data_IF_443301862642
#
_entry.id   IF_443301862642
#
_cell.length_a   1.000
_cell.length_b   1.000
_cell.length_c   1.000
_cell.angle_alpha   90.00
_cell.angle_beta   90.00
_cell.angle_gamma   90.00
#
_symmetry.space_group_name_H-M   'P 1'
#
loop_
_entity.id
_entity.type
_entity.pdbx_description
1 polymer ?
#
# COMPACT_ATOMS: atom_id res chain seq x y z
N UNK A 1 -12.47 34.05 6.12
CA UNK A 1 -11.41 34.56 5.72
C UNK A 1 -9.76 34.22 6.86
N UNK A 2 -10.58 34.61 8.23
CA UNK A 2 -9.48 34.83 9.48
C UNK A 2 -9.09 32.89 9.64
N UNK A 3 -10.45 32.41 9.88
CA UNK A 3 -9.92 30.73 9.37
C UNK A 3 -8.98 30.44 8.57
N UNK A 4 -9.39 30.75 6.93
CA UNK A 4 -8.43 30.55 5.98
C UNK A 4 -6.64 30.82 6.31
N UNK A 5 -6.28 32.23 6.95
CA UNK A 5 -5.34 32.39 7.44
C UNK A 5 -5.15 31.51 8.15
N UNK A 6 -5.39 31.35 9.36
CA UNK A 6 -5.01 30.43 10.36
C UNK A 6 -4.75 28.45 9.75
N UNK A 7 -5.74 27.92 8.90
CA UNK A 7 -5.25 27.34 8.46
C UNK A 7 -3.67 27.35 7.35
N UNK A 8 -3.74 28.30 6.36
CA UNK A 8 -2.60 29.14 5.64
C UNK A 8 -1.11 28.79 6.42
N UNK A 9 -1.44 29.45 7.64
CA UNK A 9 0.00 29.32 8.26
C UNK A 9 0.23 27.72 8.69
N UNK A 10 -0.51 27.26 8.48
CA UNK A 10 -0.11 25.78 9.15
C UNK A 10 0.72 24.92 7.58
N UNK A 11 1.07 25.56 6.65
CA UNK A 11 1.46 25.62 5.20
C UNK A 11 0.36 24.87 4.03
N UNK A 12 -0.99 24.66 4.80
CA UNK A 12 -1.96 23.98 4.12
C UNK A 12 -2.52 24.76 2.99
N UNK A 13 -2.75 24.58 1.43
CA UNK A 13 -3.21 25.64 0.32
C UNK A 13 -4.53 25.45 0.57
N UNK A 14 -4.80 26.70 0.98
CA UNK A 14 -6.51 27.26 1.40
C UNK A 14 -7.25 27.76 -0.32
N UNK A 15 -8.40 27.11 -0.60
CA UNK A 15 -9.45 27.30 -1.63
C UNK A 15 -10.39 28.45 -0.98
N UNK A 16 -10.51 29.80 -0.67
CA UNK A 16 -11.40 30.27 -0.15
C UNK A 16 -12.72 30.72 -1.32
N UNK A 17 -13.78 30.30 -1.13
CA UNK A 17 -14.75 30.66 -2.08
C UNK A 17 -15.47 31.92 -1.68
N UNK A 18 -16.61 32.55 -2.50
CA UNK A 18 -16.98 33.61 -2.20
C UNK A 18 -17.86 34.33 -3.38
N UNK A 19 -18.91 34.98 -3.68
CA UNK A 19 -19.19 35.57 -4.40
C UNK A 19 -18.16 36.69 -5.10
N UNK A 20 -18.42 37.03 -6.73
CA UNK A 20 -17.48 38.03 -7.69
C UNK A 20 -17.26 39.08 -6.58
N UNK A 21 -18.41 40.08 -6.15
CA UNK A 21 -18.31 41.04 -5.15
C UNK A 21 -17.82 41.05 -3.86
N UNK A 22 -17.35 40.01 -3.46
CA UNK A 22 -16.77 39.44 -2.11
C UNK A 22 -15.71 39.54 -2.28
N UNK A 23 -14.82 38.36 -3.47
CA UNK A 23 -13.87 38.24 -4.04
C UNK A 23 -13.43 39.37 -4.23
N UNK A 24 -13.78 40.20 -5.07
CA UNK A 24 -13.43 41.49 -5.61
C UNK A 24 -12.52 42.98 -4.61
N UNK A 25 -13.30 42.14 -3.35
CA UNK A 25 -12.73 43.20 -2.47
C UNK A 25 -11.77 42.53 -1.34
N UNK A 26 -11.81 41.60 -1.12
CA UNK A 26 -10.61 40.90 -0.86
C UNK A 26 -9.34 41.01 -1.27
N UNK A 27 -9.27 40.83 -2.62
CA UNK A 27 -8.04 40.65 -3.90
C UNK A 27 -7.31 41.84 -4.07
N UNK A 28 -7.84 43.11 -3.50
CA UNK A 28 -7.27 44.58 -3.26
C UNK A 28 -6.57 44.15 -1.98
N UNK A 29 -6.21 43.57 -1.16
CA UNK A 29 -6.10 43.28 0.39
C UNK A 29 -4.85 42.08 0.47
N UNK A 30 -5.35 41.14 -0.51
CA UNK A 30 -4.35 40.07 -0.31
C UNK A 30 -3.02 40.27 -0.92
N UNK A 31 -1.70 39.46 0.05
CA UNK A 31 -0.18 39.53 -0.83
C UNK A 31 -0.30 38.90 -2.10
N UNK A 32 0.45 39.05 -2.67
CA UNK A 32 0.95 38.52 -3.96
C UNK A 32 1.61 36.73 -3.80
N UNK A 33 2.14 36.06 -2.61
CA UNK A 33 2.57 35.06 -2.35
C UNK A 33 1.31 34.23 -0.90
N UNK A 34 0.23 34.63 -0.97
CA UNK A 34 -0.44 33.61 -0.18
C UNK A 34 -0.96 32.08 -0.41
N UNK A 35 -1.04 31.61 0.29
CA UNK A 35 -0.97 30.44 0.31
C UNK A 35 -2.78 29.94 -0.04
N UNK A 36 -3.70 31.32 0.02
CA UNK A 36 -4.73 31.27 0.34
C UNK A 36 -5.20 31.67 -1.13
N UNK A 37 -5.70 30.65 -2.04
CA UNK A 37 -6.46 30.74 -3.91
C UNK A 37 -7.94 31.55 -3.34
N UNK A 38 -8.25 32.88 -4.06
CA UNK A 38 -9.75 33.11 -4.44
C UNK A 38 -10.00 32.62 -5.79
N UNK A 39 -11.36 32.16 -5.22
CA UNK A 39 -12.07 31.87 -6.47
C UNK A 39 -14.03 32.42 -6.24
N UNK A 40 -13.88 33.61 -7.23
CA UNK A 40 -15.33 34.15 -7.30
C UNK A 40 -16.28 32.70 -7.77
N UNK A 41 -17.45 32.97 -7.35
CA UNK A 41 -18.57 31.95 -8.19
C UNK A 41 -19.66 32.86 -8.16
N UNK A 42 -20.18 32.61 -9.53
CA UNK A 42 -21.32 33.74 -9.92
C UNK A 42 -22.71 33.52 -9.04
N UNK A 43 -23.02 34.86 -8.84
CA UNK A 43 -23.54 34.62 -7.95
C UNK A 43 -25.17 34.87 -7.72
N UNK A 44 -25.80 34.78 -8.79
CA UNK A 44 -27.12 33.96 -9.47
C UNK A 44 -27.76 35.15 -9.62
N UNK A 45 -27.35 36.55 -9.75
CA UNK A 45 -28.06 37.73 -9.87
C UNK A 45 -28.51 38.16 -11.42
N UNK A 46 -29.64 38.33 -11.71
CA UNK A 46 -29.93 39.22 -12.87
C UNK A 46 -29.73 40.63 -12.68
N UNK A 47 -29.38 41.29 -14.18
CA UNK A 47 -29.53 42.75 -14.01
C UNK A 47 -30.72 43.24 -13.85
N UNK A 48 -31.08 43.63 -12.83
CA UNK A 48 -32.12 44.33 -12.09
C UNK A 48 -32.03 43.86 -10.77
N UNK A 49 -31.85 43.26 -9.97
CA UNK A 49 -31.99 41.60 -8.40
C UNK A 49 -31.87 42.99 -7.65
N UNK A 50 -32.20 43.59 -6.78
CA UNK A 50 -32.84 44.44 -5.52
C UNK A 50 -31.65 43.81 -4.47
N UNK A 51 -30.27 44.48 -4.45
CA UNK A 51 -29.04 43.89 -3.85
C UNK A 51 -29.21 44.13 -2.66
N UNK A 52 -30.24 44.77 -2.31
CA UNK A 52 -30.58 45.35 -0.48
C UNK A 52 -31.40 44.22 -0.19
N UNK A 53 -32.57 43.31 -0.63
CA UNK A 53 -33.02 42.40 -0.30
C UNK A 53 -32.04 40.94 0.23
N UNK A 54 -31.87 41.15 1.48
CA UNK A 54 -31.15 40.68 2.00
C UNK A 54 -32.07 38.72 1.89
N UNK A 55 -33.33 38.89 1.99
CA UNK A 55 -33.85 37.99 1.81
C UNK A 55 -34.18 37.01 0.43
N UNK A 56 -34.30 37.64 -0.67
CA UNK A 56 -34.19 37.32 -1.63
C UNK A 56 -33.07 36.94 -2.08
N UNK A 57 -31.60 37.46 -1.85
CA UNK A 57 -30.56 37.45 -2.08
C UNK A 57 -30.08 35.43 -1.43
N UNK A 58 -30.61 35.46 -0.43
CA UNK A 58 -30.52 34.55 0.55
C UNK A 58 -30.81 33.22 -0.05
N UNK A 59 -32.13 33.01 -0.96
CA UNK A 59 -32.98 32.46 -1.61
C UNK A 59 -32.22 32.05 -2.74
N UNK A 60 -31.76 32.83 -3.66
CA UNK A 60 -30.95 32.62 -4.81
C UNK A 60 -29.52 31.84 -4.64
N UNK A 61 -28.97 32.21 -3.65
CA UNK A 61 -27.94 31.86 -3.10
C UNK A 61 -28.43 30.09 -3.00
N UNK A 62 -28.98 29.92 -2.12
CA UNK A 62 -29.38 28.38 -1.26
C UNK A 62 -29.57 27.78 -2.81
N UNK A 63 -30.54 28.37 -3.46
CA UNK A 63 -31.15 27.40 -4.63
C UNK A 63 -29.29 27.27 -5.76
N UNK A 64 -28.78 27.98 -6.02
CA UNK A 64 -27.42 28.21 -7.25
C UNK A 64 -26.42 27.48 -6.67
N UNK A 65 -25.86 27.89 -5.81
CA UNK A 65 -24.51 27.73 -5.01
C UNK A 65 -24.14 26.34 -5.03
N UNK A 66 -25.14 25.22 -4.50
CA UNK A 66 -24.75 23.77 -4.63
C UNK A 66 -24.04 23.29 -5.92
N UNK A 67 -24.66 23.61 -7.06
CA UNK A 67 -24.56 23.46 -8.01
C UNK A 67 -22.73 24.11 -8.69
N UNK A 68 -22.84 25.21 -8.44
CA UNK A 68 -21.54 25.70 -8.25
C UNK A 68 -20.17 25.10 -7.83
N UNK A 69 -20.35 25.18 -6.80
CA UNK A 69 -19.90 24.40 -5.69
C UNK A 69 -19.25 22.86 -6.44
N UNK A 70 -20.61 22.09 -6.83
CA UNK A 70 -19.67 20.86 -7.42
C UNK A 70 -18.91 21.17 -8.93
N UNK A 71 -19.59 21.81 -9.74
CA UNK A 71 -18.36 21.96 -10.88
C UNK A 71 -17.03 22.57 -10.19
N UNK A 72 -17.11 23.13 -9.34
CA UNK A 72 -16.02 23.75 -9.17
C UNK A 72 -15.13 22.46 -8.35
N UNK A 73 -15.15 21.76 -7.78
CA UNK A 73 -14.84 20.59 -7.01
C UNK A 73 -14.47 19.54 -8.31
N UNK A 74 -15.29 19.04 -9.53
CA UNK A 74 -15.53 18.29 -10.39
C UNK A 74 -14.08 18.83 -10.93
N UNK A 75 -13.84 20.21 -11.78
CA UNK A 75 -12.67 20.78 -12.24
C UNK A 75 -11.45 20.64 -11.83
N UNK A 76 -11.67 20.75 -10.61
CA UNK A 76 -10.40 21.20 -9.80
C UNK A 76 -9.83 19.57 -9.58
N UNK A 77 -10.19 18.33 -9.76
CA UNK A 77 -10.12 16.72 -9.71
C UNK A 77 -9.18 16.35 -11.00
N UNK A 78 -9.35 17.09 -11.87
CA UNK A 78 -8.91 16.98 -13.56
C UNK A 78 -7.23 17.33 -13.40
N UNK A 79 -7.00 18.72 -12.75
CA UNK A 79 -5.73 18.45 -13.11
C UNK A 79 -4.93 18.46 -11.44
N UNK A 80 -3.38 17.70 -11.99
CA UNK A 80 -3.09 17.16 -10.45
C UNK A 80 -1.82 18.03 -9.80
N UNK A 81 -1.77 19.22 -10.27
CA UNK A 81 -1.02 20.78 -9.63
C UNK A 81 -1.93 21.38 -9.00
N UNK A 82 -3.45 21.41 -9.22
CA UNK A 82 -4.35 22.34 -8.73
C UNK A 82 -5.25 21.69 -7.94
N UNK A 83 -5.17 20.29 -7.20
CA UNK A 83 -5.88 19.72 -6.37
C UNK A 83 -6.34 20.41 -4.84
N UNK A 84 -7.79 20.74 -4.70
CA UNK A 84 -8.06 21.73 -3.82
C UNK A 84 -7.83 21.15 -2.18
N UNK A 85 -6.93 21.27 -1.58
CA UNK A 85 -6.84 20.66 -0.33
C UNK A 85 -7.71 20.97 0.77
N UNK A 86 -8.31 22.28 0.70
CA UNK A 86 -9.08 22.98 1.46
C UNK A 86 -10.36 23.87 1.23
N UNK A 87 -11.79 23.76 1.21
CA UNK A 87 -12.77 24.93 0.29
C UNK A 87 -13.06 25.23 2.11
N UNK A 88 -12.86 26.66 2.15
CA UNK A 88 -13.67 27.80 2.95
C UNK A 88 -14.81 28.50 2.15
N UNK A 89 -15.78 28.08 2.02
CA UNK A 89 -17.59 29.09 1.76
C UNK A 89 -17.61 29.79 3.01
N UNK A 90 -17.82 30.92 2.56
CA UNK A 90 -18.73 32.47 3.73
C UNK A 90 -19.61 33.05 2.60
N UNK A 91 -20.52 33.07 3.15
CA UNK A 91 -21.79 33.88 2.76
C UNK A 91 -22.26 35.26 3.73
N UNK A 92 -22.14 36.26 2.95
CA UNK A 92 -22.24 37.30 4.37
C UNK A 92 -23.30 38.51 3.20
N UNK A 93 -24.44 38.44 3.71
CA UNK A 93 -25.40 39.16 3.95
C UNK A 93 -25.23 41.02 4.67
N UNK A 94 -24.44 41.46 3.64
CA UNK A 94 -23.92 43.07 4.28
C UNK A 94 -25.06 43.62 3.94
N UNK A 95 -26.15 44.05 4.51
CA UNK A 95 -26.78 45.13 4.44
C UNK A 95 -26.18 46.61 4.55
N UNK A 96 -25.43 46.70 3.14
CA UNK A 96 -24.64 47.96 3.11
C UNK A 96 -25.77 48.92 2.29
N UNK A 97 -26.32 49.80 3.61
CA UNK A 97 -26.65 51.30 2.79
C UNK A 97 -25.44 51.72 1.78
N UNK A 98 -25.86 52.51 0.98
CA UNK A 98 -25.78 53.54 0.06
C UNK A 98 -23.82 54.53 0.47
N UNK A 99 -23.25 53.64 -0.35
CA UNK A 99 -21.51 54.28 -0.26
C UNK A 99 -21.17 55.71 0.07
N UNK A 100 -20.46 55.82 1.26
CA UNK A 100 -20.31 57.37 1.03
C UNK A 100 -18.73 56.81 1.78
N UNK A 101 -17.52 57.13 0.77
CA UNK A 101 -16.28 56.84 1.31
C UNK A 101 -15.52 58.11 2.73
N UNK A 102 -16.10 57.67 3.56
CA UNK A 102 -15.24 58.21 4.99
C UNK A 102 -14.07 57.16 5.11
N UNK A 103 -12.74 57.24 4.81
CA UNK A 103 -11.66 56.47 5.70
C UNK A 103 -11.57 55.91 7.85
N UNK A 104 -12.49 56.78 8.09
CA UNK A 104 -12.52 57.01 9.49
C UNK A 104 -13.72 55.91 9.98
N UNK A 105 -14.82 55.51 9.14
CA UNK A 105 -15.68 54.56 9.87
C UNK A 105 -15.29 53.26 10.08
N UNK A 106 -14.73 53.03 10.65
CA UNK A 106 -14.40 51.70 11.51
C UNK A 106 -14.54 51.29 12.39
N UNK A 107 -15.74 51.92 13.09
CA UNK A 107 -16.54 51.42 14.45
C UNK A 107 -17.50 51.28 13.90
N UNK A 108 -18.23 49.87 14.08
CA UNK A 108 -19.27 49.22 14.03
C UNK A 108 -20.13 48.64 12.89
N UNK A 109 -19.75 47.40 12.83
CA UNK A 109 -20.73 46.36 12.07
C UNK A 109 -21.36 46.31 13.09
N UNK A 110 -22.74 46.86 12.73
CA UNK A 110 -23.79 46.10 13.65
C UNK A 110 -24.05 44.54 12.89
N UNK A 111 -23.60 43.70 13.79
CA UNK A 111 -24.33 42.44 13.57
C UNK A 111 -25.84 42.33 13.55
N UNK A 112 -26.28 42.88 12.93
CA UNK A 112 -28.22 41.94 13.25
C UNK A 112 -28.36 40.60 12.00
N UNK A 113 -28.32 39.84 12.80
CA UNK A 113 -28.46 38.62 12.59
C UNK A 113 -27.06 37.84 11.19
N UNK A 114 -26.38 37.57 11.83
CA UNK A 114 -25.32 36.35 11.70
C UNK A 114 -26.08 35.10 11.93
N UNK A 115 -26.84 34.52 10.99
CA UNK A 115 -26.98 32.74 10.95
C UNK A 115 -25.86 32.40 10.54
N UNK A 116 -24.71 32.28 11.66
CA UNK A 116 -23.96 31.38 11.64
C UNK A 116 -24.43 30.20 10.64
N UNK A 117 -24.35 30.01 9.49
CA UNK A 117 -24.68 28.46 8.74
C UNK A 117 -23.44 27.64 9.04
N UNK A 118 -23.46 26.65 9.93
CA UNK A 118 -22.60 25.93 10.23
C UNK A 118 -22.62 25.15 8.95
N UNK A 119 -21.71 25.30 8.09
CA UNK A 119 -21.24 24.05 6.98
C UNK A 119 -20.54 23.07 7.48
N UNK A 120 -21.54 22.05 7.88
CA UNK A 120 -20.36 21.07 8.32
C UNK A 120 -19.13 20.89 7.05
N UNK A 121 -17.82 21.12 7.76
CA UNK A 121 -17.16 20.89 6.88
C UNK A 121 -17.40 18.81 6.31
N UNK A 122 -17.63 19.12 5.66
CA UNK A 122 -17.84 17.86 4.79
C UNK A 122 -16.61 18.38 4.16
N UNK A 123 -15.17 17.36 5.65
CA UNK A 123 -13.93 16.34 5.14
C UNK A 123 -14.96 15.87 3.74
N UNK A 124 -14.58 15.36 2.85
CA UNK A 124 -14.52 14.30 1.84
C UNK A 124 -13.83 13.26 2.74
N UNK A 125 -14.76 12.09 2.59
CA UNK A 125 -14.51 11.14 3.31
C UNK A 125 -13.32 10.38 2.90
N UNK A 126 -11.98 10.76 3.85
CA UNK A 126 -11.00 10.36 3.86
C UNK A 126 -10.24 8.87 3.24
N UNK A 127 -9.72 8.75 2.01
CA UNK A 127 -9.54 8.21 0.90
C UNK A 127 -9.60 6.36 1.24
N UNK A 128 -10.26 5.83 1.33
CA UNK A 128 -10.10 4.40 2.28
C UNK A 128 -9.51 3.54 1.22
N UNK A 129 -8.68 2.52 0.93
CA UNK A 129 -7.97 1.70 0.42
C UNK A 129 -8.27 -0.05 1.27
N UNK A 130 -8.64 -0.64 0.65
CA UNK A 130 -7.99 -2.58 1.29
C UNK A 130 -6.96 -2.93 0.53
N UNK A 131 -6.25 -3.44 1.41
CA UNK A 131 -5.13 -3.92 1.04
C UNK A 131 -4.98 -5.33 1.48
N UNK A 132 -4.34 -6.48 0.45
CA UNK A 132 -4.42 -7.72 0.63
C UNK A 132 -3.58 -8.55 -0.11
N UNK A 133 -2.50 -8.74 0.95
CA UNK A 133 -1.16 -9.79 0.46
C UNK A 133 -1.48 -11.18 0.56
N UNK A 134 -0.96 -11.85 -0.06
CA UNK A 134 -0.22 -13.15 0.51
C UNK A 134 -0.27 -13.61 1.31
N UNK A 135 -0.51 -14.46 1.95
CA UNK A 135 -0.27 -14.93 3.71
C UNK A 135 1.02 -15.44 3.46
N UNK A 136 2.55 -14.94 3.23
CA UNK A 136 3.57 -15.38 3.45
C UNK A 136 4.07 -14.08 3.73
N UNK A 137 5.68 -14.45 4.57
CA UNK A 137 6.00 -13.07 5.08
C UNK A 137 6.93 -12.02 4.80
N UNK A 138 7.62 -12.35 2.90
CA UNK A 138 7.89 -11.66 1.91
C UNK A 138 7.18 -11.22 0.85
N UNK A 139 5.58 -11.28 1.28
CA UNK A 139 4.61 -10.76 0.53
C UNK A 139 3.89 -9.68 1.94
N UNK A 140 3.35 -10.25 3.13
CA UNK A 140 2.55 -9.44 4.30
C UNK A 140 3.69 -8.06 4.40
N UNK A 141 4.77 -8.17 4.75
CA UNK A 141 6.18 -7.49 4.71
C UNK A 141 6.06 -5.99 4.16
N UNK A 142 6.23 -6.21 3.00
CA UNK A 142 6.06 -5.09 1.55
C UNK A 142 5.78 -4.24 1.54
N UNK A 143 3.92 -5.31 1.42
CA UNK A 143 2.58 -4.32 1.32
C UNK A 143 2.47 -3.60 2.88
N UNK A 144 2.31 -4.53 3.97
CA UNK A 144 2.02 -3.22 5.15
C UNK A 144 3.14 -2.10 5.32
N UNK A 145 4.80 -2.09 4.37
CA UNK A 145 5.67 -1.06 4.62
C UNK A 145 4.83 0.14 3.40
N UNK A 146 4.30 -0.46 2.35
CA UNK A 146 3.38 0.12 1.17
C UNK A 146 1.90 0.76 2.32
N UNK A 147 1.63 0.25 3.43
CA UNK A 147 0.07 0.36 3.31
C UNK A 147 0.91 1.98 4.48
N UNK A 148 2.27 1.55 5.18
CA UNK A 148 2.24 2.84 5.92
C UNK A 148 2.72 4.02 5.33
N UNK A 149 3.55 3.63 3.81
CA UNK A 149 3.67 5.46 2.94
C UNK A 149 2.14 5.32 2.45
N UNK A 150 1.36 4.98 2.76
CA UNK A 150 0.03 5.23 1.68
C UNK A 150 -0.82 6.10 3.50
N UNK A 151 -0.58 5.78 4.35
CA UNK A 151 -1.55 6.20 5.71
C UNK A 151 -0.61 7.24 5.78
N UNK A 152 1.04 7.51 5.57
CA UNK A 152 1.72 8.74 5.56
C UNK A 152 0.75 10.34 4.40
N UNK A 153 0.42 9.66 3.44
CA UNK A 153 -0.35 10.58 2.72
C UNK A 153 -1.89 10.73 3.37
N UNK A 154 -2.32 10.31 4.16
CA UNK A 154 -3.35 10.74 4.47
C UNK A 154 -4.70 10.11 4.13
N UNK A 155 -4.64 8.79 3.70
CA UNK A 155 -5.25 7.49 3.22
C UNK A 155 -5.59 6.48 3.89
N UNK A 156 -6.50 6.39 4.27
CA UNK A 156 -7.10 5.54 5.38
C UNK A 156 -6.74 3.81 4.81
N UNK A 157 -6.04 3.02 5.33
CA UNK A 157 -6.08 1.77 5.23
C UNK A 157 -6.50 0.66 5.47
N UNK A 158 -7.33 -0.23 5.23
CA UNK A 158 -7.64 -1.52 6.27
C UNK A 158 -6.74 -2.58 5.35
N UNK A 159 -5.95 -3.33 6.03
CA UNK A 159 -4.85 -4.30 5.96
C UNK A 159 -5.35 -5.54 6.43
N UNK A 160 -5.91 -6.58 5.50
CA UNK A 160 -6.63 -8.24 5.67
C UNK A 160 -5.50 -8.88 5.57
N UNK A 161 -5.55 -9.85 6.57
CA UNK A 161 -4.65 -10.86 6.39
C UNK A 161 -5.65 -12.01 6.68
N UNK A 162 -4.75 -13.46 6.71
CA UNK A 162 -5.41 -14.51 7.38
C UNK A 162 -5.87 -14.12 8.73
N UNK A 163 -6.94 -14.61 9.60
CA UNK A 163 -6.96 -15.27 10.82
C UNK A 163 -5.43 -15.82 11.43
N UNK A 164 -4.93 -16.40 11.07
CA UNK A 164 -3.87 -17.04 11.47
C UNK A 164 -2.58 -15.78 11.73
N UNK A 165 -2.50 -15.21 10.70
CA UNK A 165 -1.32 -14.05 10.28
C UNK A 165 -1.77 -12.74 11.18
N UNK A 166 -3.26 -12.68 11.40
CA UNK A 166 -3.50 -11.28 12.25
C UNK A 166 -3.11 -11.38 13.45
N UNK A 167 -3.31 -12.73 14.14
CA UNK A 167 -3.21 -13.22 15.38
C UNK A 167 -1.97 -13.00 15.76
N UNK A 168 -0.84 -13.09 14.67
CA UNK A 168 0.75 -12.87 14.74
C UNK A 168 1.02 -11.83 14.57
N UNK A 169 0.24 -10.93 14.04
CA UNK A 169 0.38 -9.31 13.91
C UNK A 169 -0.45 -8.74 15.00
N UNK A 170 -1.33 -8.42 15.21
CA UNK A 170 -1.85 -7.95 16.32
C UNK A 170 -1.24 -7.49 17.60
N UNK A 171 -0.77 -8.90 17.71
CA UNK A 171 0.26 -8.69 18.91
C UNK A 171 1.44 -7.71 19.07
N UNK A 172 2.05 -7.11 18.00
CA UNK A 172 2.93 -6.34 17.76
C UNK A 172 2.62 -5.17 17.16
N UNK A 173 1.33 -5.22 16.77
CA UNK A 173 0.79 -3.53 16.47
C UNK A 173 0.51 -2.71 17.66
N UNK A 174 1.01 -1.34 17.31
CA UNK A 174 0.66 -0.87 18.62
C UNK A 174 -1.08 -0.42 18.56
N UNK A 175 -1.77 0.13 19.67
CA UNK A 175 -3.18 0.18 20.14
C UNK A 175 -3.75 1.28 18.89
N UNK A 176 -2.82 2.23 18.87
CA UNK A 176 -3.02 3.50 18.21
C UNK A 176 -2.83 3.38 16.43
N UNK A 177 -2.47 2.12 16.30
CA UNK A 177 -1.72 1.74 14.63
C UNK A 177 -2.85 2.57 13.69
N UNK A 178 -2.50 3.44 12.55
CA UNK A 178 -3.55 4.07 11.68
C UNK A 178 -3.89 3.18 11.01
N UNK A 179 -3.45 1.98 10.79
CA UNK A 179 -3.70 1.10 9.74
C UNK A 179 -5.00 0.05 10.42
N UNK A 180 -6.05 -0.53 9.87
CA UNK A 180 -6.96 -0.85 10.59
C UNK A 180 -6.92 -2.83 9.87
N UNK A 181 -6.37 -3.45 11.27
CA UNK A 181 -5.89 -4.78 10.64
C UNK A 181 -7.17 -5.66 10.66
N UNK A 182 -7.68 -6.18 9.73
CA UNK A 182 -8.98 -7.09 9.62
C UNK A 182 -8.15 -8.83 8.91
N UNK A 183 -9.53 -9.71 9.20
CA UNK A 183 -8.67 -11.72 9.23
C UNK A 183 -10.45 -11.45 7.93
N UNK A 184 -9.75 -12.89 7.25
CA UNK A 184 -10.35 -13.44 6.53
C UNK A 184 -10.46 -15.17 7.19
N UNK A 185 -11.22 -15.99 7.16
CA UNK A 185 -10.86 -17.08 7.43
C UNK A 185 -10.24 -17.85 6.70
N UNK A 186 -9.23 -18.38 7.53
CA UNK A 186 -8.54 -19.63 6.42
C UNK A 186 -8.69 -20.81 6.57
N UNK A 187 -9.43 -21.32 7.52
CA UNK A 187 -9.70 -23.37 7.29
C UNK A 187 -8.70 -23.70 7.98
N UNK A 188 -7.47 -22.85 8.68
CA UNK A 188 -6.38 -23.89 9.14
C UNK A 188 -6.35 -23.60 10.47
N UNK A 189 -6.18 -24.94 11.17
CA UNK A 189 -5.88 -25.08 12.00
C UNK A 189 -4.65 -24.66 12.76
N UNK A 190 -5.07 -24.10 14.43
CA UNK A 190 -3.41 -23.75 14.81
C UNK A 190 -2.09 -24.66 14.96
N UNK A 191 -2.38 -25.83 14.64
CA UNK A 191 -1.54 -26.93 14.25
C UNK A 191 -0.80 -27.12 13.20
N UNK A 192 -1.67 -26.93 11.93
CA UNK A 192 -1.53 -26.70 10.50
C UNK A 192 -0.03 -25.73 10.25
N UNK A 193 0.61 -26.28 11.45
CA UNK A 193 2.21 -24.77 11.08
C UNK A 193 2.38 -25.40 9.38
N UNK A 194 2.84 -24.04 8.91
CA UNK A 194 2.53 -23.68 7.35
C UNK A 194 3.92 -24.81 6.78
N UNK A 195 3.97 -25.45 6.34
CA UNK A 195 4.86 -25.91 5.88
C UNK A 195 4.64 -26.93 4.65
N UNK A 196 3.13 -27.11 4.36
CA UNK A 196 2.59 -27.40 3.33
C UNK A 196 2.14 -25.92 3.02
N UNK A 197 3.08 -25.49 1.62
CA UNK A 197 2.86 -24.62 0.43
C UNK A 197 2.07 -24.72 -0.39
N UNK A 198 1.01 -25.99 -0.05
CA UNK A 198 0.37 -26.32 -1.23
C UNK A 198 -1.39 -25.97 -0.46
N UNK A 199 -1.23 -27.01 0.69
CA UNK A 199 -2.08 -26.38 1.49
C UNK A 199 -2.35 -24.82 1.71
N UNK A 200 -1.56 -24.50 1.85
CA UNK A 200 -2.08 -22.89 2.12
C UNK A 200 -2.44 -22.29 0.80
N UNK A 201 -1.77 -22.49 -0.32
CA UNK A 201 -2.58 -22.32 -1.92
C UNK A 201 -3.79 -22.33 -1.78
N UNK A 202 -3.81 -23.84 -1.71
CA UNK A 202 -5.51 -24.17 -1.61
C UNK A 202 -6.84 -23.48 -1.00
N UNK A 203 -6.34 -23.74 0.16
CA UNK A 203 -7.01 -22.83 1.29
C UNK A 203 -7.31 -21.60 0.87
N UNK A 204 -5.90 -20.88 0.15
CA UNK A 204 -6.28 -19.19 0.07
C UNK A 204 -7.14 -18.89 -1.47
N UNK A 205 -7.50 -19.94 -2.06
CA UNK A 205 -8.31 -20.05 -2.94
C UNK A 205 -10.13 -20.47 -3.22
N UNK A 206 -10.24 -21.64 -2.45
CA UNK A 206 -11.48 -22.42 -2.34
C UNK A 206 -12.62 -21.70 -1.76
N UNK A 207 -12.59 -20.98 -0.88
CA UNK A 207 -13.25 -20.10 0.58
C UNK A 207 -13.38 -18.85 0.24
N UNK A 208 -12.40 -17.90 -0.10
CA UNK A 208 -12.23 -16.41 0.07
C UNK A 208 -12.79 -15.46 -0.57
N UNK A 209 -13.01 -15.71 -1.69
CA UNK A 209 -13.83 -14.59 -2.56
C UNK A 209 -15.24 -14.05 -1.72
N UNK A 210 -16.06 -15.21 -1.33
CA UNK A 210 -17.23 -14.92 -0.74
C UNK A 210 -17.04 -13.84 0.58
N UNK A 211 -16.33 -14.34 1.43
CA UNK A 211 -15.78 -13.35 2.80
C UNK A 211 -15.23 -12.26 2.46
N UNK A 212 -14.35 -12.59 1.19
CA UNK A 212 -14.00 -11.22 0.87
C UNK A 212 -14.50 -9.80 0.47
N UNK A 213 -15.81 -10.55 -0.50
CA UNK A 213 -17.03 -9.84 -0.99
C UNK A 213 -17.98 -8.99 0.42
N UNK A 214 -18.17 -10.13 1.03
CA UNK A 214 -18.75 -9.61 2.86
C UNK A 214 -18.36 -8.84 3.44
N UNK A 215 -16.61 -8.55 3.53
CA UNK A 215 -15.71 -8.05 4.59
C UNK A 215 -16.13 -6.17 3.74
N UNK A 216 -16.06 -6.45 2.20
CA UNK A 216 -16.16 -4.61 1.53
C UNK A 216 -17.73 -4.75 1.94
N UNK A 217 -18.42 -5.39 1.84
CA UNK A 217 -19.90 -4.92 1.85
C UNK A 217 -20.11 -4.56 2.99
N UNK A 218 -19.89 -5.38 4.50
CA UNK A 218 -19.92 -4.80 5.76
C UNK A 218 -18.81 -3.23 5.97
N UNK A 219 -17.84 -3.19 5.39
CA UNK A 219 -16.96 -2.01 5.21
C UNK A 219 -17.85 -0.76 4.94
N UNK A 220 -18.10 -1.00 3.81
CA UNK A 220 -19.07 -0.03 3.06
C UNK A 220 -20.17 0.44 3.22
N UNK A 221 -21.04 -0.53 4.35
CA UNK A 221 -22.51 -0.07 4.91
C UNK A 221 -22.08 1.44 5.98
N UNK A 222 -20.74 1.35 5.88
CA UNK A 222 -20.96 2.19 6.82
C UNK A 222 -20.39 4.04 5.83
N UNK A 223 -21.39 4.89 6.03
CA UNK A 223 -21.38 6.10 4.93
C UNK A 223 -19.88 6.57 4.70
N UNK A 224 -19.13 7.02 5.79
CA UNK A 224 -18.01 7.49 5.71
C UNK A 224 -16.27 6.81 5.27
N UNK A 225 -16.86 5.12 5.17
CA UNK A 225 -15.45 4.65 5.20
C UNK A 225 -15.69 3.50 3.75
N UNK A 226 -16.34 3.72 2.84
CA UNK A 226 -16.40 3.51 1.94
C UNK A 226 -14.72 3.03 0.79
N UNK A 227 -14.65 2.09 0.83
CA UNK A 227 -13.48 1.72 -0.08
C UNK A 227 -13.78 2.11 -1.95
N UNK A 228 -13.00 3.29 -1.91
CA UNK A 228 -12.21 2.93 -3.12
C UNK A 228 -11.66 2.08 -4.15
N UNK A 229 -10.20 1.67 -3.28
CA UNK A 229 -9.00 0.77 -4.28
C UNK A 229 -8.92 -0.15 -3.15
N UNK A 230 -8.83 -1.04 -4.02
CA UNK A 230 -8.66 -2.62 -3.62
C UNK A 230 -6.82 -2.65 -4.08
N UNK A 231 -6.01 -2.88 -2.87
CA UNK A 231 -4.47 -3.28 -3.24
C UNK A 231 -4.03 -4.17 -3.32
N UNK A 232 -3.88 -5.61 -4.00
CA UNK A 232 -3.80 -6.78 -4.12
C UNK A 232 -2.32 -7.11 -4.24
N UNK A 233 -1.87 -7.70 -4.12
CA UNK A 233 -0.51 -9.13 -3.82
C UNK A 233 -1.08 -9.68 -5.46
N UNK A 234 -0.45 -9.50 -6.43
CA UNK A 234 -0.56 -10.35 -7.73
C UNK A 234 -1.25 -11.59 -7.85
N UNK A 235 -0.57 -12.58 -6.55
CA UNK A 235 -0.68 -14.15 -6.38
C UNK A 235 -1.77 -13.99 -5.89
N UNK A 236 -2.67 -12.84 -5.51
CA UNK A 236 -4.37 -13.01 -4.71
C UNK A 236 -4.97 -12.78 -5.98
N UNK A 237 -4.75 -13.37 -6.92
CA UNK A 237 -5.89 -13.15 -8.52
C UNK A 237 -7.11 -13.01 -8.49
N UNK A 238 -7.73 -13.81 -7.76
CA UNK A 238 -9.20 -13.40 -7.32
C UNK A 238 -9.68 -12.41 -6.60
N UNK A 239 -9.06 -11.38 -6.13
CA UNK A 239 -9.14 -10.36 -5.03
C UNK A 239 -9.69 -9.35 -6.45
N UNK A 240 -8.84 -9.21 -7.34
CA UNK A 240 -9.55 -8.66 -8.45
C UNK A 240 -10.64 -8.81 -9.31
N UNK A 241 -11.16 -10.40 -9.49
CA UNK A 241 -12.24 -10.66 -9.96
C UNK A 241 -13.16 -9.94 -9.16
N UNK A 242 -12.92 -10.01 -7.68
CA UNK A 242 -13.99 -9.25 -6.74
C UNK A 242 -14.37 -8.31 -7.22
N UNK A 243 -13.16 -7.27 -6.90
CA UNK A 243 -13.17 -5.90 -7.12
C UNK A 243 -13.50 -5.26 -8.52
N UNK A 244 -13.79 -6.11 -9.68
CA UNK A 244 -14.46 -5.58 -10.81
C UNK A 244 -16.43 -5.81 -10.37
N UNK A 245 -16.12 -6.88 -9.51
CA UNK A 245 -17.64 -7.03 -9.85
C UNK A 245 -18.56 -6.10 -9.01
N UNK A 246 -17.55 -5.24 -8.36
CA UNK A 246 -17.99 -4.91 -7.24
C UNK A 246 -17.71 -2.98 -7.56
N UNK A 247 -17.29 -2.78 -8.56
CA UNK A 247 -17.06 -1.82 -9.18
C UNK A 247 -16.05 -0.56 -8.74
N UNK A 248 -15.06 -1.28 -7.67
CA UNK A 248 -14.38 -1.29 -6.80
C UNK A 248 -12.80 -1.42 -7.76
N UNK A 249 -11.94 0.02 -7.98
CA UNK A 249 -10.57 0.44 -8.79
C UNK A 249 -9.71 -1.04 -8.23
N UNK A 250 -8.91 -1.77 -8.70
CA UNK A 250 -7.74 -2.09 -8.23
C UNK A 250 -6.49 -2.03 -8.39
N UNK A 251 -5.32 -1.90 -7.79
CA UNK A 251 -3.69 -1.79 -7.93
C UNK A 251 -3.24 -3.83 -7.70
N UNK A 252 -2.36 -3.63 -8.53
CA UNK A 252 -1.54 -4.88 -8.68
C UNK A 252 -0.44 -4.63 -8.13
N UNK A 253 0.12 -5.32 -6.83
CA UNK A 253 1.30 -5.16 -6.24
C UNK A 253 2.58 -6.52 -6.62
N UNK A 254 3.47 -6.47 -6.92
CA UNK A 254 4.49 -7.39 -7.29
C UNK A 254 5.74 -7.28 -6.07
N UNK A 255 5.29 -8.31 -5.09
CA UNK A 255 6.52 -8.14 -4.15
C UNK A 255 8.24 -8.48 -4.54
N UNK A 256 8.45 -9.08 -5.46
CA UNK A 256 9.41 -9.48 -6.19
C UNK A 256 10.31 -8.98 -7.60
N UNK A 257 11.45 -9.56 -7.67
CA UNK A 257 11.86 -8.96 -8.76
C UNK A 257 11.22 -9.17 -9.72
N UNK A 258 11.40 -7.96 -10.68
CA UNK A 258 10.22 -8.04 -11.84
C UNK A 258 10.54 -8.69 -13.06
N UNK A 259 11.86 -9.39 -13.42
CA UNK A 259 12.23 -10.73 -14.26
C UNK A 259 11.76 -11.55 -13.98
N UNK A 260 11.06 -12.35 -13.04
CA UNK A 260 10.27 -13.12 -12.84
C UNK A 260 8.61 -12.82 -13.10
N UNK A 261 8.02 -11.66 -13.14
CA UNK A 261 6.81 -11.34 -13.49
C UNK A 261 7.33 -11.06 -15.12
N UNK A 262 7.99 -10.41 -15.58
CA UNK A 262 8.00 -10.96 -17.07
C UNK A 262 7.94 -12.02 -17.77
N UNK A 263 8.78 -13.01 -16.73
CA UNK A 263 8.66 -14.32 -17.41
C UNK A 263 7.33 -14.77 -17.36
N UNK A 264 6.20 -14.92 -16.26
CA UNK A 264 5.17 -14.61 -15.97
C UNK A 264 4.26 -14.25 -17.26
N UNK A 265 4.73 -13.12 -17.29
CA UNK A 265 3.81 -12.45 -18.86
C UNK A 265 4.02 -12.91 -20.03
N UNK A 266 5.12 -13.03 -20.37
CA UNK A 266 5.58 -13.96 -21.69
C UNK A 266 4.66 -15.64 -21.75
N UNK A 267 4.33 -15.73 -20.56
CA UNK A 267 4.05 -17.61 -20.96
C UNK A 267 3.03 -17.71 -22.19
N UNK A 268 1.93 -16.91 -22.17
CA UNK A 268 1.56 -16.75 -23.63
C UNK A 268 1.77 -16.61 -24.94
N UNK A 269 2.88 -16.14 -24.99
CA UNK A 269 3.74 -16.22 -26.15
C UNK A 269 5.02 -17.18 -26.14
N UNK A 270 5.56 -17.79 -24.94
CA UNK A 270 6.16 -18.91 -25.12
C UNK A 270 5.16 -20.46 -25.27
N UNK A 271 4.09 -20.07 -25.39
CA UNK A 271 3.67 -21.36 -25.49
C UNK A 271 2.87 -21.45 -27.13
N UNK A 272 2.57 -19.86 -27.17
CA UNK A 272 2.65 -19.83 -29.12
C UNK A 272 3.59 -20.01 -29.94
N UNK A 273 4.49 -19.97 -29.48
CA UNK A 273 5.94 -20.32 -30.43
C UNK A 273 6.29 -21.81 -30.13
N UNK A 274 5.85 -22.66 -29.24
CA UNK A 274 6.23 -23.75 -28.84
C UNK A 274 7.15 -24.13 -28.05
N UNK A 275 7.82 -22.96 -27.30
CA UNK A 275 9.01 -22.86 -26.14
C UNK A 275 8.34 -24.05 -25.10
N UNK A 276 7.56 -23.73 -24.19
CA UNK A 276 6.82 -24.80 -23.49
C UNK A 276 5.37 -24.98 -23.82
N UNK A 277 5.03 -26.08 -22.96
CA UNK A 277 3.31 -26.88 -23.30
C UNK A 277 2.53 -25.39 -22.20
N UNK A 278 1.02 -26.18 -22.20
CA UNK A 278 -0.07 -25.87 -21.18
C UNK A 278 0.03 -26.38 -20.00
N UNK A 279 1.23 -26.71 -19.81
CA UNK A 279 1.46 -27.37 -18.35
C UNK A 279 2.59 -26.61 -18.03
N UNK A 280 3.21 -25.87 -18.67
CA UNK A 280 4.97 -24.96 -17.94
C UNK A 280 5.82 -26.04 -18.47
N UNK A 281 5.75 -27.06 -18.83
CA UNK A 281 7.12 -27.92 -19.21
C UNK A 281 7.88 -27.08 -20.66
N UNK A 282 9.05 -27.22 -20.19
CA UNK A 282 9.47 -26.99 -21.50
C UNK A 282 10.28 -28.01 -22.58
N UNK A 283 9.63 -27.45 -24.02
CA UNK A 283 9.35 -28.46 -25.06
C UNK A 283 10.89 -28.28 -25.88
N UNK A 284 11.61 -27.10 -26.14
CA UNK A 284 12.66 -26.39 -26.90
C UNK A 284 13.60 -25.75 -25.75
N UNK A 285 14.86 -26.35 -26.00
CA UNK A 285 16.23 -25.66 -25.60
C UNK A 285 15.88 -25.75 -24.18
N UNK A 286 17.23 -26.17 -23.23
CA UNK A 286 17.17 -25.94 -21.99
C UNK A 286 17.46 -24.46 -21.26
N UNK A 287 17.16 -23.25 -22.24
CA UNK A 287 16.86 -21.98 -21.85
C UNK A 287 15.99 -21.38 -22.73
N UNK A 288 15.58 -20.41 -21.68
CA UNK A 288 14.65 -19.44 -21.76
C UNK A 288 15.24 -18.12 -22.06
N UNK A 289 14.95 -17.03 -23.38
CA UNK A 289 15.39 -15.84 -23.36
C UNK A 289 14.20 -15.13 -23.89
N UNK A 290 14.05 -14.00 -22.62
CA UNK A 290 12.78 -12.94 -23.21
C UNK A 290 13.64 -11.70 -23.96
N UNK A 291 14.58 -11.43 -23.74
CA UNK A 291 15.69 -10.23 -24.28
C UNK A 291 17.01 -10.94 -24.08
N UNK A 292 17.86 -10.45 -25.31
CA UNK A 292 19.34 -10.84 -25.15
C UNK A 292 20.21 -9.62 -24.06
N UNK A 293 19.90 -9.12 -23.37
CA UNK A 293 20.03 -7.92 -22.70
C UNK A 293 19.79 -8.86 -20.69
N UNK A 294 18.77 -9.65 -20.67
CA UNK A 294 18.65 -9.98 -19.42
C UNK A 294 19.22 -11.67 -19.50
N UNK A 295 19.82 -12.77 -18.40
CA UNK A 295 19.99 -13.33 -18.22
C UNK A 295 18.48 -14.56 -18.67
N UNK A 296 19.27 -15.81 -19.36
CA UNK A 296 18.25 -16.99 -19.40
C UNK A 296 18.01 -17.74 -18.58
N UNK A 297 16.32 -18.30 -18.67
CA UNK A 297 15.99 -19.37 -17.22
C UNK A 297 16.60 -20.45 -17.54
N UNK A 298 16.75 -20.99 -16.78
CA UNK A 298 16.71 -22.80 -16.78
C UNK A 298 15.28 -22.91 -16.57
N UNK A 299 14.81 -24.57 -17.13
CA UNK A 299 13.70 -24.84 -16.72
C UNK A 299 13.58 -25.16 -15.10
N UNK A 300 14.92 -25.52 -14.19
CA UNK A 300 14.80 -25.53 -12.95
C UNK A 300 14.96 -23.86 -11.98
N UNK A 301 14.59 -22.93 -12.92
CA UNK A 301 14.45 -21.26 -12.38
C UNK A 301 13.19 -20.55 -12.54
N UNK A 302 12.58 -21.53 -12.91
CA UNK A 302 10.75 -21.12 -13.16
C UNK A 302 10.18 -21.00 -12.14
N UNK A 303 9.27 -19.96 -12.01
CA UNK A 303 8.85 -19.62 -10.65
C UNK A 303 7.68 -20.64 -10.23
N UNK A 304 7.47 -21.62 -11.29
CA UNK A 304 6.05 -22.31 -10.88
C UNK A 304 7.41 -23.76 -11.40
N UNK A 305 8.17 -24.18 -11.07
CA UNK A 305 9.54 -25.33 -11.29
C UNK A 305 8.96 -26.32 -10.15
N UNK A 306 9.36 -27.41 -10.05
CA UNK A 306 8.91 -28.12 -8.64
C UNK A 306 9.31 -29.90 -9.43
N UNK A 307 11.07 -29.67 -9.28
CA UNK A 307 11.72 -30.64 -10.35
C UNK A 307 11.26 -32.39 -9.24
N UNK A 308 10.88 -33.34 -10.03
CA UNK A 308 10.27 -34.28 -9.85
C UNK A 308 8.67 -34.57 -9.39
N UNK A 309 8.26 -33.49 -9.40
CA UNK A 309 6.48 -33.43 -8.83
C UNK A 309 6.20 -32.57 -9.83
N UNK A 310 5.77 -32.73 -10.54
CA UNK A 310 5.04 -32.63 -12.03
C UNK A 310 3.91 -32.48 -12.11
N UNK A 311 3.24 -32.99 -11.18
CA UNK A 311 1.57 -32.34 -10.69
C UNK A 311 1.56 -30.92 -9.66
N UNK A 312 3.04 -31.28 -8.96
CA UNK A 312 2.98 -29.56 -8.40
C UNK A 312 3.01 -28.40 -9.23
N UNK A 313 4.13 -28.40 -10.32
CA UNK A 313 4.58 -27.83 -11.02
C UNK A 313 3.03 -27.54 -11.90
N UNK A 314 2.43 -28.07 -12.20
CA UNK A 314 1.13 -28.28 -13.46
C UNK A 314 0.46 -27.01 -12.06
N UNK A 315 0.06 -27.74 -11.20
CA UNK A 315 -0.58 -26.56 -10.28
C UNK A 315 -0.60 -25.29 -10.11
N UNK A 316 1.05 -25.36 -9.81
CA UNK A 316 1.89 -23.66 -9.61
C UNK A 316 1.71 -22.83 -11.31
N UNK A 317 1.81 -23.99 -11.87
CA UNK A 317 2.09 -23.31 -13.68
C UNK A 317 0.64 -22.51 -13.89
N UNK A 318 -0.88 -23.24 -13.65
CA UNK A 318 -1.85 -22.73 -13.78
C UNK A 318 -2.06 -21.41 -12.87
N UNK A 319 -1.13 -21.08 -11.21
CA UNK A 319 -1.78 -20.27 -10.68
C UNK A 319 -1.28 -18.72 -10.93
N UNK A 320 -0.07 -19.23 -11.74
CA UNK A 320 0.72 -18.55 -12.25
C UNK A 320 0.27 -17.88 -13.35
N UNK A 321 0.01 -18.53 -14.43
CA UNK A 321 -0.58 -18.27 -15.64
C UNK A 321 -2.62 -17.56 -15.35
N UNK A 322 -2.87 -17.97 -14.21
CA UNK A 322 -3.98 -16.98 -14.03
C UNK A 322 -3.53 -15.51 -14.00
N UNK A 323 -2.27 -15.18 -13.29
CA UNK A 323 -1.88 -13.80 -13.29
C UNK A 323 -1.94 -12.80 -14.24
N UNK A 324 -1.59 -13.71 -15.50
CA UNK A 324 -1.95 -12.43 -16.64
C UNK A 324 -3.01 -12.37 -17.21
N UNK A 325 -4.31 -12.67 -16.82
CA UNK A 325 -5.70 -12.62 -16.96
C UNK A 325 -6.28 -11.17 -15.69
N UNK A 326 -5.94 -11.41 -14.51
CA UNK A 326 -5.85 -10.97 -13.85
C UNK A 326 -5.58 -9.40 -13.81
N UNK A 327 -4.33 -9.18 -13.46
CA UNK A 327 -3.51 -7.55 -13.78
C UNK A 327 -3.91 -7.31 -15.04
N UNK A 328 -4.62 -7.61 -15.92
CA UNK A 328 -5.41 -6.71 -17.11
C UNK A 328 -6.63 -5.82 -16.79
N UNK A 329 -7.44 -6.28 -15.24
CA UNK A 329 -8.47 -5.74 -14.60
C UNK A 329 -8.01 -4.43 -13.68
N UNK A 330 -6.54 -4.88 -13.33
CA UNK A 330 -5.71 -3.65 -12.81
C UNK A 330 -5.97 -1.96 -13.32
N UNK A 331 -6.08 -1.29 -12.92
CA UNK A 331 -5.37 0.27 -13.44
C UNK A 331 -3.79 0.31 -13.06
N UNK A 332 -3.51 -0.27 -12.18
CA UNK A 332 -1.84 -0.08 -12.10
C UNK A 332 -1.63 -1.28 -11.64
N UNK A 333 -0.21 -1.18 -12.13
CA UNK A 333 0.66 -2.41 -11.25
C UNK A 333 2.06 -1.96 -11.13
N UNK A 334 2.22 -2.18 -9.70
CA UNK A 334 3.16 -1.68 -8.83
C UNK A 334 3.88 -2.87 -8.62
N UNK A 335 5.36 -2.53 -7.92
CA UNK A 335 6.45 -3.72 -7.94
C UNK A 335 7.29 -2.79 -7.02
N UNK A 336 8.12 -3.30 -6.06
CA UNK A 336 9.15 -3.52 -5.14
C UNK A 336 10.06 -3.44 -5.73
N UNK A 337 10.72 -2.61 -6.52
CA UNK A 337 11.94 -2.97 -7.23
C UNK A 337 11.73 -1.38 -7.68
N UNK A 338 13.61 -0.94 -8.05
CA UNK A 338 13.39 0.35 -8.59
C UNK A 338 14.27 0.54 -9.96
N UNK A 339 14.18 1.56 -11.09
CA UNK A 339 14.63 1.25 -12.23
C UNK A 339 16.21 1.21 -12.33
N UNK A 340 16.87 2.06 -11.14
CA UNK A 340 18.26 1.56 -11.77
C UNK A 340 19.13 0.41 -11.35
N UNK A 341 18.33 -0.60 -11.14
CA UNK A 341 18.39 -2.03 -10.92
C UNK A 341 17.76 -3.14 -11.61
N UNK A 342 16.81 -2.99 -12.17
CA UNK A 342 15.86 -3.64 -13.18
C UNK A 342 15.23 -3.31 -14.14
N UNK A 343 15.85 -1.58 -14.69
CA UNK A 343 15.34 -1.23 -16.03
C UNK A 343 15.26 -2.19 -17.10
N UNK A 344 16.12 -3.64 -17.05
CA UNK A 344 16.53 -3.97 -18.17
C UNK A 344 14.80 -5.30 -18.21
N UNK A 345 14.43 -5.94 -17.00
CA UNK A 345 12.92 -6.50 -17.00
C UNK A 345 11.79 -5.60 -16.90
N UNK A 346 11.77 -4.81 -16.14
CA UNK A 346 10.70 -3.45 -16.31
C UNK A 346 10.10 -3.00 -17.69
N UNK A 347 11.38 -3.14 -18.62
CA UNK A 347 11.63 -2.62 -19.80
C UNK A 347 10.29 -3.93 -20.87
N UNK A 348 10.43 -5.20 -20.18
CA UNK A 348 9.60 -6.03 -20.75
C UNK A 348 7.81 -6.31 -19.94
N UNK A 349 7.81 -5.42 -19.00
CA UNK A 349 5.96 -5.51 -18.34
C UNK A 349 6.16 -3.90 -18.47
N UNK A 350 4.77 -3.71 -19.94
CA UNK A 350 4.46 -2.44 -20.05
C UNK A 350 3.34 -2.16 -18.83
N UNK A 351 3.69 -0.45 -18.42
CA UNK A 351 3.22 0.29 -17.51
C UNK A 351 3.05 -0.41 -16.36
N UNK A 352 4.58 -1.24 -15.97
CA UNK A 352 4.35 -1.65 -14.27
C UNK A 352 5.27 0.01 -13.48
N UNK A 353 5.02 0.27 -12.37
CA UNK A 353 5.46 1.11 -12.01
C UNK A 353 6.38 0.62 -10.66
N UNK A 354 7.63 0.66 -10.59
CA UNK A 354 8.41 0.46 -9.52
C UNK A 354 8.49 1.70 -8.05
N UNK A 355 8.09 1.08 -7.36
CA UNK A 355 7.82 1.50 -5.81
C UNK A 355 8.55 1.40 -4.81
N UNK A 356 9.43 0.46 -5.03
CA UNK A 356 10.84 0.01 -4.51
C UNK A 356 12.00 0.91 -3.80
N UNK A 357 12.96 0.36 -3.12
CA UNK A 357 12.56 -0.27 -1.94
C UNK A 357 11.98 0.01 -1.20
N UNK A 358 11.29 -0.86 -0.92
CA UNK A 358 10.23 -0.15 0.13
C UNK A 358 10.93 -0.62 1.71
N UNK A 359 11.31 0.21 2.34
CA UNK A 359 12.39 -0.27 3.34
C UNK A 359 11.71 0.34 4.46
N UNK A 360 11.89 -0.61 5.75
CA UNK A 360 11.38 0.22 6.91
C UNK A 360 12.68 1.63 7.22
N UNK A 361 11.84 3.08 6.91
CA UNK A 361 12.47 4.03 7.26
C UNK A 361 13.42 4.28 8.83
N UNK A 362 13.83 5.01 9.27
CA UNK A 362 14.42 5.51 10.27
C UNK A 362 13.38 5.47 11.48
N UNK A 363 12.54 5.11 10.97
CA UNK A 363 11.13 5.02 12.28
C UNK A 363 12.03 3.21 13.40
N UNK A 364 13.05 3.65 13.74
CA UNK A 364 13.53 2.41 14.99
C UNK A 364 12.57 1.71 15.31
N UNK A 365 11.50 2.04 15.97
CA UNK A 365 10.24 1.56 16.05
C UNK A 365 8.96 0.82 16.27
N UNK A 366 9.24 0.02 15.01
CA UNK A 366 8.02 -0.58 14.54
C UNK A 366 8.66 -1.55 14.05
N UNK A 367 8.23 -2.96 13.77
CA UNK A 367 8.72 -3.99 13.37
C UNK A 367 8.01 -4.51 12.40
N UNK A 368 7.89 -3.83 11.14
CA UNK A 368 6.09 -3.94 10.64
C UNK A 368 6.10 -4.93 9.39
N UNK A 369 4.67 -5.82 9.60
CA UNK A 369 4.97 -7.08 9.08
C UNK A 369 5.43 -8.24 9.04
N UNK A 370 6.50 -8.08 10.58
CA UNK A 370 7.04 -9.59 10.98
C UNK A 370 6.17 -10.55 11.27
N UNK A 371 6.20 -11.92 11.29
CA UNK A 371 5.52 -12.71 11.84
C UNK A 371 5.94 -13.35 12.62
N UNK A 372 7.60 -13.18 13.01
CA UNK A 372 8.20 -14.13 14.40
C UNK A 372 9.25 -12.24 14.70
N UNK A 373 9.15 -12.84 16.60
CA UNK A 373 9.75 -11.26 17.07
C UNK A 373 11.26 -11.49 17.02
N UNK A 374 12.11 -10.44 17.01
CA UNK A 374 12.75 -10.34 16.57
C UNK A 374 14.11 -9.98 17.64
N UNK A 375 15.33 -10.92 17.56
CA UNK A 375 16.03 -10.64 18.71
C UNK A 375 17.45 -9.68 18.12
N UNK A 376 16.83 -8.86 18.55
CA UNK A 376 18.42 -7.38 18.88
C UNK A 376 19.33 -7.58 19.62
N UNK A 377 19.55 -9.15 20.17
CA UNK A 377 21.11 -9.70 20.67
C UNK A 377 22.03 -9.76 20.01
N UNK A 378 21.61 -9.89 18.19
CA UNK A 378 22.34 -10.16 17.37
C UNK A 378 23.18 -8.62 16.84
N UNK A 379 22.50 -7.58 17.37
CA UNK A 379 23.25 -6.26 16.76
C UNK A 379 24.25 -5.60 18.20
N UNK A 380 23.99 -6.20 19.28
CA UNK A 380 25.46 -5.99 20.16
C UNK A 380 26.08 -6.95 20.11
N UNK A 381 25.94 -8.26 19.50
CA UNK A 381 27.13 -9.57 19.35
C UNK A 381 28.27 -8.33 17.76
N UNK A 382 27.23 -7.90 16.76
CA UNK A 382 27.52 -7.67 15.55
C UNK A 382 28.94 -6.42 15.56
N UNK A 383 28.33 -5.75 17.05
CA UNK A 383 28.61 -4.13 17.31
C UNK A 383 30.27 -4.55 18.21
N UNK A 384 30.70 -6.15 18.12
CA UNK A 384 31.95 -6.31 18.76
C UNK A 384 32.80 -6.86 17.60
N UNK A 385 32.41 -7.16 16.58
CA UNK A 385 32.80 -7.97 15.12
C UNK A 385 33.69 -6.66 14.10
N UNK A 386 34.90 -6.89 13.80
CA UNK A 386 35.87 -5.84 13.11
C UNK A 386 34.92 -5.79 11.43
N UNK A 387 34.98 -4.58 11.32
CA UNK A 387 34.08 -4.29 10.15
C UNK A 387 34.23 -5.30 8.44
N UNK A 388 33.24 -5.46 8.31
CA UNK A 388 32.79 -6.62 7.21
C UNK A 388 33.63 -8.05 7.22
N UNK A 389 33.64 -8.42 8.58
CA UNK A 389 34.40 -9.72 8.81
C UNK A 389 33.35 -11.15 9.11
N UNK A 390 32.05 -10.35 9.26
CA UNK A 390 31.01 -11.02 9.15
C UNK A 390 30.35 -12.21 8.20
N UNK A 391 30.10 -13.35 8.41
CA UNK A 391 29.09 -14.03 7.33
C UNK A 391 27.70 -13.94 7.93
N UNK A 392 26.57 -13.37 7.74
CA UNK A 392 25.43 -13.61 7.74
C UNK A 392 24.92 -14.40 6.67
N UNK A 393 24.28 -15.75 7.56
CA UNK A 393 23.43 -16.78 6.99
C UNK A 393 21.95 -16.68 7.36
N UNK A 394 20.77 -16.60 6.41
CA UNK A 394 19.45 -16.73 6.43
C UNK A 394 18.86 -17.14 5.43
N UNK A 395 17.91 -18.37 5.22
CA UNK A 395 17.36 -18.85 4.26
C UNK A 395 15.70 -18.62 4.31
N UNK A 396 15.85 -17.53 4.76
CA UNK A 396 14.26 -16.74 5.08
C UNK A 396 13.08 -17.70 5.59
N UNK A 397 11.74 -17.38 5.60
CA UNK A 397 10.62 -18.14 6.77
C UNK A 397 9.89 -18.78 5.67
N UNK A 398 10.47 -19.68 4.44
CA UNK A 398 9.74 -20.95 3.77
C UNK A 398 10.58 -22.11 3.50
N UNK A 399 11.84 -21.57 3.57
CA UNK A 399 12.69 -22.91 3.24
C UNK A 399 12.80 -23.68 4.08
N UNK A 400 12.49 -25.10 4.51
CA UNK A 400 13.00 -26.10 5.10
C UNK A 400 14.51 -27.22 4.46
N UNK A 401 14.81 -27.11 5.82
CA UNK A 401 16.15 -28.16 5.23
C UNK A 401 16.11 -29.60 6.03
N UNK A 402 16.95 -30.42 5.81
CA UNK A 402 16.93 -31.81 6.25
C UNK A 402 17.93 -31.88 6.89
N UNK A 403 18.49 -32.62 8.04
CA UNK A 403 19.15 -32.97 9.00
C UNK A 403 20.58 -32.71 8.08
N UNK A 404 20.99 -33.37 6.91
CA UNK A 404 22.23 -33.82 6.20
C UNK A 404 22.59 -32.19 5.76
N UNK A 405 21.58 -31.47 5.16
CA UNK A 405 21.86 -30.21 4.62
C UNK A 405 22.51 -29.09 5.80
N UNK A 406 21.60 -29.19 7.02
CA UNK A 406 21.95 -28.60 8.09
C UNK A 406 23.43 -28.72 8.76
N UNK A 407 23.87 -30.04 8.88
CA UNK A 407 24.76 -30.63 9.14
C UNK A 407 26.42 -30.05 8.20
N UNK A 408 25.95 -29.71 6.81
CA UNK A 408 26.85 -29.62 5.68
C UNK A 408 26.66 -27.57 6.19
N UNK A 409 25.81 -27.41 6.34
CA UNK A 409 25.69 -25.53 6.40
C UNK A 409 26.72 -25.46 7.50
N UNK A 410 26.18 -26.17 8.99
CA UNK A 410 27.09 -25.73 10.09
C UNK A 410 28.74 -25.91 10.00
N UNK A 411 28.72 -26.81 9.75
CA UNK A 411 30.25 -27.48 9.00
C UNK A 411 31.16 -26.26 8.22
N UNK A 412 30.48 -25.95 7.02
CA UNK A 412 30.79 -25.04 5.88
C UNK A 412 31.34 -23.86 6.93
N UNK A 413 30.49 -23.70 7.96
CA UNK A 413 30.61 -22.10 8.89
C UNK A 413 31.72 -22.15 9.79
N UNK A 414 31.52 -23.26 10.52
CA UNK A 414 32.68 -23.93 11.16
C UNK A 414 34.32 -23.81 10.73
N UNK A 415 34.19 -24.50 8.95
CA UNK A 415 35.29 -24.15 8.37
C UNK A 415 36.12 -23.14 8.18
N UNK A 416 35.18 -22.31 7.75
CA UNK A 416 35.68 -21.13 7.08
C UNK A 416 36.46 -20.03 8.54
N UNK A 417 36.48 -20.64 10.07
CA UNK A 417 36.77 -20.05 10.92
C UNK A 417 36.46 -18.52 11.09
N UNK A 418 35.53 -17.80 10.11
CA UNK A 418 35.18 -16.60 10.43
C UNK A 418 34.08 -16.24 11.23
N UNK A 419 33.55 -15.53 12.07
CA UNK A 419 32.59 -14.94 12.58
C UNK A 419 31.40 -14.99 11.67
N UNK A 420 30.16 -15.93 12.46
CA UNK A 420 28.83 -15.81 11.92
C UNK A 420 28.03 -15.28 12.44
N UNK A 421 26.44 -15.08 11.96
CA UNK A 421 25.23 -14.93 12.71
C UNK A 421 24.58 -15.32 11.51
N UNK A 422 24.09 -16.94 11.91
CA UNK A 422 22.91 -17.59 11.44
C UNK A 422 21.51 -17.50 12.15
N UNK A 423 20.33 -17.56 11.33
CA UNK A 423 19.19 -17.44 11.47
C UNK A 423 18.50 -18.61 11.16
N UNK A 424 17.99 -19.30 12.57
CA UNK A 424 17.39 -20.64 12.38
C UNK A 424 16.28 -20.60 13.17
N UNK A 425 14.83 -20.79 12.69
CA UNK A 425 13.57 -20.65 13.16
C UNK A 425 13.55 -21.79 13.63
N UNK A 426 13.12 -20.95 15.13
CA UNK A 426 13.10 -22.46 16.30
C UNK A 426 11.60 -23.62 16.11
N UNK A 427 10.60 -23.12 15.18
CA UNK A 427 9.38 -23.78 14.92
C UNK A 427 9.87 -24.89 13.94
N UNK A 428 10.77 -24.34 13.23
CA UNK A 428 11.17 -26.16 11.83
C UNK A 428 12.03 -27.32 13.21
N UNK A 429 12.64 -26.95 14.13
CA UNK A 429 13.60 -27.25 14.80
C UNK A 429 12.79 -28.55 15.66
N UNK A 430 12.97 -30.42 14.99
CA UNK A 430 12.50 -31.04 15.63
C UNK A 430 13.76 -31.71 16.55
N UNK A 431 13.19 -32.56 17.85
CA UNK A 431 14.09 -33.01 18.52
C UNK A 431 15.57 -32.87 18.23
N UNK A 432 15.78 -33.60 17.27
CA UNK A 432 17.05 -33.63 16.74
C UNK A 432 17.72 -32.58 16.34
N UNK A 433 17.24 -31.55 15.19
CA UNK A 433 17.54 -30.24 15.27
C UNK A 433 18.08 -29.57 16.15
N UNK A 434 17.12 -29.76 17.64
CA UNK A 434 17.57 -28.77 18.90
C UNK A 434 18.68 -29.22 19.51
N UNK A 435 19.16 -30.74 19.19
CA UNK A 435 20.30 -31.29 20.11
C UNK A 435 21.27 -30.68 19.20
N UNK A 436 21.15 -31.13 18.08
CA UNK A 436 22.28 -30.41 16.79
C UNK A 436 22.56 -29.05 16.59
N UNK A 437 21.56 -27.84 17.49
CA UNK A 437 22.19 -26.65 17.56
C UNK A 437 22.56 -26.15 18.91
N UNK A 438 22.61 -27.17 19.71
CA UNK A 438 22.66 -26.90 20.99
C UNK A 438 24.37 -27.13 20.89
N UNK A 439 24.45 -28.41 20.44
CA UNK A 439 25.99 -29.05 19.88
C UNK A 439 26.92 -27.79 19.15
N UNK A 440 25.99 -27.33 18.72
CA UNK A 440 26.82 -25.92 17.62
C UNK A 440 26.84 -25.25 18.64
N UNK A 441 26.15 -24.49 19.40
CA UNK A 441 26.09 -23.43 20.23
C UNK A 441 27.46 -23.62 21.20
N UNK A 442 27.83 -25.05 21.72
CA UNK A 442 28.61 -25.35 22.15
C UNK A 442 30.50 -25.46 21.72
N UNK A 443 29.97 -25.40 20.13
CA UNK A 443 31.24 -25.34 19.74
C UNK A 443 31.68 -24.12 19.02
N UNK A 444 30.95 -23.18 18.88
CA UNK A 444 31.10 -21.78 18.16
C UNK A 444 30.78 -20.78 19.35
N UNK A 445 31.20 -20.92 20.32
CA UNK A 445 30.20 -20.15 21.46
C UNK A 445 31.33 -18.73 21.16
N UNK A 446 32.70 -18.67 21.08
CA UNK A 446 33.32 -17.74 20.82
C UNK A 446 33.20 -17.02 18.93
N UNK A 447 32.78 -17.71 18.66
CA UNK A 447 33.36 -17.57 17.08
C UNK A 447 31.68 -17.44 15.84
N UNK A 448 30.51 -17.45 17.02
CA UNK A 448 29.01 -17.48 16.29
C UNK A 448 27.80 -17.33 16.96
N UNK A 449 26.94 -16.91 16.32
CA UNK A 449 25.91 -16.40 16.80
C UNK A 449 24.54 -17.24 15.90
N UNK A 450 23.78 -17.65 16.69
CA UNK A 450 22.54 -18.44 16.77
C UNK A 450 21.34 -17.29 17.13
N UNK A 451 20.48 -17.20 16.25
CA UNK A 451 18.75 -16.38 16.44
C UNK A 451 17.68 -17.55 16.00
N UNK A 452 16.74 -17.02 16.82
CA UNK A 452 15.42 -17.42 16.19
C UNK A 452 15.00 -16.49 14.89
N UNK A 453 15.11 -15.69 14.74
CA UNK A 453 14.94 -14.36 13.89
C UNK A 453 15.61 -13.35 14.08
N UNK A 454 16.46 -12.84 13.32
CA UNK A 454 16.89 -11.60 13.03
C UNK A 454 16.35 -10.17 12.79
N UNK A 455 16.97 -9.36 13.25
CA UNK A 455 16.62 -7.65 12.06
C UNK A 455 17.31 -7.53 11.37
N UNK A 456 16.78 -8.22 10.38
CA UNK A 456 17.47 -8.47 8.66
C UNK A 456 17.76 -6.96 8.13
N UNK A 457 16.86 -6.05 8.05
CA UNK A 457 17.39 -4.82 8.12
C UNK A 457 17.81 -3.79 8.87
#
# INVERSE_FOLDING_TARGET
>A
MKLSHQIANQGIKVTFVSTEFIIARLTTTMPVNSLIRLVSLPDGLEPGDDRTDALKLINIFQEVMPGHFKDLIEKSNESYDDQISCVIAGISVVNLGPYTPDPKAYRGWNYRHSRFWNFEFVMGSQPHVLVIPFPAQGHVAPLMKLSHQIVDHGIKVTFVTTEFINARLTTKMPANSPIRLVSLPDGLEPEDDQIDTLKLINSFQETKPDHFKDLIEKINESTDDRIICVIADVTVAWAFDVAEKMGIQSVAFWPAGPANLALIFHIPKLIEDGIIDTQGTLIKNDLIWLSKEIPAWKSSEFPWSFPGESWMQNIFFQYVFKMNHCVKLCKWLLCNSFYELDLLALNLIPGIIPVGPLLSGNQLENHIGSFWPEDSTCLSWLDKQPVGSVIYASFGSTSTFNQQQFDELALGLELTGLPFLSVIRSDIANEALSEFLDGIRSRIADSGKIVGWAPQE
#
